data_IF_307811830272
#
_entry.id   IF_307811830272
#
_cell.length_a   1.000
_cell.length_b   1.000
_cell.length_c   1.000
_cell.angle_alpha   90.00
_cell.angle_beta   90.00
_cell.angle_gamma   90.00
#
_symmetry.space_group_name_H-M   'P 1'
#
loop_
_entity.id
_entity.type
_entity.pdbx_description
1 polymer ?
#
# COMPACT_ATOMS: atom_id res chain seq x y z
N UNK A 1 28.71 17.81 -24.67
CA UNK A 1 27.02 18.57 -24.54
C UNK A 1 25.76 17.60 -25.05
N UNK A 2 25.74 16.80 -25.72
CA UNK A 2 24.29 16.22 -26.35
C UNK A 2 23.94 15.03 -25.55
N UNK A 3 25.05 14.35 -24.73
CA UNK A 3 24.85 13.40 -23.45
C UNK A 3 24.63 14.16 -22.24
N UNK A 4 24.85 15.30 -21.66
CA UNK A 4 24.05 15.58 -20.69
C UNK A 4 22.96 16.32 -20.80
N UNK A 5 22.84 17.06 -22.16
CA UNK A 5 21.19 17.52 -22.41
C UNK A 5 20.17 16.69 -22.48
N UNK A 6 20.44 14.75 -22.87
CA UNK A 6 19.49 13.73 -23.13
C UNK A 6 19.58 13.25 -21.68
N UNK A 7 20.60 13.28 -20.99
CA UNK A 7 20.28 13.33 -19.09
C UNK A 7 19.37 13.95 -18.15
N UNK A 8 19.74 15.02 -18.39
CA UNK A 8 18.46 16.49 -17.95
C UNK A 8 17.55 16.10 -18.77
N UNK A 9 17.06 15.97 -19.89
CA UNK A 9 15.65 15.79 -20.67
C UNK A 9 14.87 14.47 -19.96
N UNK A 10 15.88 13.44 -19.65
CA UNK A 10 15.28 11.96 -19.20
C UNK A 10 15.16 12.42 -17.98
N UNK A 11 16.04 13.14 -17.06
CA UNK A 11 15.80 13.46 -15.40
C UNK A 11 14.30 14.31 -15.04
N UNK A 12 14.26 15.43 -16.44
CA UNK A 12 13.34 16.00 -15.78
C UNK A 12 11.82 15.11 -16.23
N UNK A 13 11.58 14.29 -17.44
CA UNK A 13 10.66 13.42 -17.34
C UNK A 13 10.06 12.78 -16.33
N UNK A 14 11.42 12.09 -15.85
CA UNK A 14 11.08 11.21 -14.98
C UNK A 14 10.63 12.22 -13.58
N UNK A 15 11.18 13.38 -13.39
CA UNK A 15 10.20 13.76 -12.58
C UNK A 15 9.16 14.47 -12.33
N UNK A 16 8.72 14.82 -13.99
CA UNK A 16 7.36 15.28 -13.96
C UNK A 16 6.81 13.89 -13.69
N UNK A 17 7.27 12.92 -13.76
CA UNK A 17 6.16 11.17 -14.06
C UNK A 17 6.03 10.68 -12.43
N UNK A 18 7.16 10.68 -11.50
CA UNK A 18 7.20 10.40 -10.60
C UNK A 18 6.67 11.94 -9.35
N UNK A 19 6.36 13.43 -10.09
CA UNK A 19 5.90 14.40 -9.48
C UNK A 19 4.29 14.05 -9.56
N UNK A 20 3.62 13.88 -10.71
CA UNK A 20 2.56 13.57 -10.72
C UNK A 20 2.02 12.67 -10.03
N UNK A 21 2.76 11.63 -9.62
CA UNK A 21 2.28 10.64 -9.05
C UNK A 21 1.95 11.04 -7.41
N UNK A 22 2.86 12.06 -6.66
CA UNK A 22 2.64 12.47 -5.77
C UNK A 22 1.53 13.69 -5.50
N UNK A 23 1.11 14.09 -6.65
CA UNK A 23 0.67 15.30 -6.64
C UNK A 23 -1.03 14.30 -6.76
N UNK A 24 -1.35 13.54 -7.40
CA UNK A 24 -2.28 12.81 -7.66
C UNK A 24 -2.72 11.89 -5.93
N UNK A 25 -2.01 11.89 -4.74
CA UNK A 25 -2.07 11.16 -3.72
C UNK A 25 -2.58 12.68 -2.96
N UNK A 26 -2.10 13.82 -2.90
CA UNK A 26 -2.61 14.62 -2.54
C UNK A 26 -3.94 15.39 -3.09
N UNK A 27 -4.12 15.39 -4.33
CA UNK A 27 -5.48 15.56 -4.84
C UNK A 27 -6.54 14.54 -4.35
N UNK A 28 -6.11 13.08 -3.83
CA UNK A 28 -7.63 12.19 -3.52
C UNK A 28 -7.45 12.57 -2.13
N UNK A 29 -6.66 12.91 -1.11
CA UNK A 29 -6.39 13.48 -0.53
C UNK A 29 -7.72 14.52 0.26
N UNK A 30 -7.21 15.51 -0.53
CA UNK A 30 -8.42 16.58 -0.80
C UNK A 30 -9.63 16.27 -1.22
N UNK A 31 -9.88 15.71 -2.11
CA UNK A 31 -11.33 15.05 -2.64
C UNK A 31 -12.26 14.17 -1.44
N UNK A 32 -11.17 13.69 -0.82
CA UNK A 32 -11.83 12.91 0.38
C UNK A 32 -12.27 13.70 1.79
N UNK A 33 -11.91 14.89 1.67
CA UNK A 33 -11.85 16.17 3.09
C UNK A 33 -13.71 15.78 3.01
N UNK A 34 -14.45 16.43 2.07
CA UNK A 34 -15.43 17.14 2.40
C UNK A 34 -16.43 15.86 2.45
N UNK A 35 -16.11 14.20 1.97
CA UNK A 35 -16.90 13.28 2.73
C UNK A 35 -16.45 12.49 4.64
N UNK A 36 -15.16 13.02 4.45
CA UNK A 36 -14.45 12.59 5.69
C UNK A 36 -15.46 13.43 6.94
N UNK A 37 -15.73 14.62 6.89
CA UNK A 37 -15.88 15.95 7.46
C UNK A 37 -17.52 16.24 7.22
N UNK A 38 -17.73 15.08 6.90
CA UNK A 38 -19.45 15.22 6.72
C UNK A 38 -19.89 14.25 7.97
N UNK A 39 -20.55 14.90 8.76
CA UNK A 39 -21.29 14.09 9.83
C UNK A 39 -22.29 13.69 9.60
N UNK A 40 -22.69 13.49 8.65
CA UNK A 40 -23.93 12.00 8.21
C UNK A 40 -23.31 10.68 8.45
N UNK A 41 -21.54 10.67 8.00
CA UNK A 41 -20.39 9.59 7.37
C UNK A 41 -19.75 9.26 8.94
N UNK A 42 -18.83 10.33 9.07
CA UNK A 42 -18.16 10.83 10.46
C UNK A 42 -17.98 11.31 11.83
N UNK A 43 -18.32 11.03 12.57
CA UNK A 43 -18.21 11.79 14.11
C UNK A 43 -16.47 12.15 14.32
N UNK A 44 -16.88 13.46 15.23
CA UNK A 44 -15.46 14.36 15.12
C UNK A 44 -14.42 12.89 15.92
N UNK A 45 -14.71 12.01 16.93
CA UNK A 45 -13.67 11.15 17.70
C UNK A 45 -13.92 10.31 16.56
N UNK A 46 -14.34 9.83 15.24
CA UNK A 46 -13.71 8.95 14.17
C UNK A 46 -12.49 9.79 13.67
N UNK A 47 -11.96 10.83 13.71
CA UNK A 47 -11.24 11.26 12.96
C UNK A 47 -9.76 10.92 13.18
N UNK A 48 -10.16 10.63 14.82
CA UNK A 48 -9.01 10.37 15.71
C UNK A 48 -8.64 8.70 15.68
N UNK A 49 -9.48 8.26 15.19
CA UNK A 49 -9.64 6.74 14.80
C UNK A 49 -8.84 6.25 13.81
N UNK A 50 -9.34 7.04 12.88
CA UNK A 50 -8.64 7.21 11.86
C UNK A 50 -7.15 7.10 11.60
N UNK A 51 -6.91 8.66 12.18
CA UNK A 51 -5.47 8.37 12.53
C UNK A 51 -4.44 7.46 13.08
N UNK A 52 -5.05 6.70 14.10
CA UNK A 52 -4.57 5.69 14.73
C UNK A 52 -4.02 4.35 14.14
N UNK A 53 -5.41 4.37 12.91
CA UNK A 53 -5.73 2.94 12.91
C UNK A 53 -4.37 2.97 11.43
N UNK A 54 -4.60 4.35 10.89
CA UNK A 54 -3.54 4.36 9.64
C UNK A 54 -2.03 4.25 10.15
N UNK A 55 -1.75 5.23 11.14
CA UNK A 55 -0.88 4.41 11.67
C UNK A 55 -0.48 3.12 12.26
N UNK A 56 -0.86 2.61 12.58
CA UNK A 56 -1.15 1.04 12.91
C UNK A 56 -1.27 0.49 11.69
N UNK A 57 -1.88 0.81 10.62
CA UNK A 57 -1.35 0.04 9.29
C UNK A 57 0.13 0.50 8.61
N UNK A 58 0.72 1.81 8.68
CA UNK A 58 1.90 1.57 8.09
C UNK A 58 2.91 1.59 9.32
N UNK A 59 2.67 0.98 10.39
CA UNK A 59 3.69 0.51 11.19
C UNK A 59 3.80 -1.26 10.54
N UNK A 60 2.18 -1.77 10.69
CA UNK A 60 2.14 -2.85 9.61
C UNK A 60 2.91 -3.48 8.45
N UNK A 61 2.46 -2.23 7.71
CA UNK A 61 3.56 -2.62 6.07
C UNK A 61 4.93 -2.57 6.52
N UNK A 62 5.39 -1.88 7.76
CA UNK A 62 6.85 -1.59 7.84
C UNK A 62 7.39 -3.14 7.85
N UNK A 63 6.70 -3.13 9.16
CA UNK A 63 6.82 -4.85 9.88
C UNK A 63 6.91 -5.98 9.30
N UNK A 64 5.96 -6.08 8.35
CA UNK A 64 5.49 -7.32 7.36
C UNK A 64 6.38 -7.61 5.84
N UNK A 65 6.40 -5.97 5.87
CA UNK A 65 7.74 -5.83 4.02
C UNK A 65 9.07 -6.68 4.77
N UNK A 66 9.60 -6.73 6.10
CA UNK A 66 10.72 -7.14 6.60
C UNK A 66 12.15 -7.30 6.04
N UNK A 67 12.21 -5.89 5.20
CA UNK A 67 13.45 -5.23 4.80
C UNK A 67 13.36 -6.39 3.08
N UNK A 68 13.07 -7.05 2.73
CA UNK A 68 12.64 -7.42 1.83
C UNK A 68 12.96 -7.17 0.35
N UNK A 69 11.94 -5.73 0.12
CA UNK A 69 12.19 -4.57 -0.76
C UNK A 69 13.53 -4.26 -0.71
N UNK A 70 14.21 -3.89 -0.02
CA UNK A 70 15.87 -3.46 0.22
C UNK A 70 16.48 -5.19 -0.11
N UNK A 71 16.65 -5.96 -0.09
CA UNK A 71 17.25 -6.96 -0.08
C UNK A 71 16.93 -7.28 -1.48
N UNK A 72 15.60 -7.64 -2.32
CA UNK A 72 15.55 -7.87 -3.52
C UNK A 72 16.36 -6.48 -4.48
N UNK A 73 16.80 -4.96 -3.85
CA UNK A 73 17.43 -4.44 -4.65
C UNK A 73 18.58 -4.60 -4.89
N UNK A 74 19.14 -5.12 -3.52
CA UNK A 74 20.49 -5.12 -3.28
C UNK A 74 21.31 -6.54 -4.08
N UNK A 75 20.19 -7.64 -4.13
CA UNK A 75 21.15 -9.12 -4.93
C UNK A 75 20.45 -8.76 -6.44
N UNK A 76 19.44 -8.45 -6.52
CA UNK A 76 18.83 -8.28 -8.13
C UNK A 76 20.34 -7.99 -9.22
N UNK A 77 21.47 -7.10 -8.45
CA UNK A 77 22.17 -6.48 -9.55
C UNK A 77 23.40 -7.10 -8.76
N UNK A 78 23.29 -8.23 -8.08
CA UNK A 78 25.06 -8.75 -8.04
C UNK A 78 25.37 -9.70 -9.29
N UNK A 79 26.69 -9.40 -8.92
CA UNK A 79 27.37 -9.95 -10.60
C UNK A 79 27.40 -11.78 -10.68
N UNK A 80 27.39 -11.92 -9.07
CA UNK A 80 27.30 -13.75 -8.95
C UNK A 80 25.74 -13.62 -9.31
N UNK A 81 25.10 -13.19 -9.71
CA UNK A 81 23.13 -13.73 -9.57
C UNK A 81 22.79 -13.35 -10.99
N UNK A 82 23.59 -12.58 -12.09
CA UNK A 82 23.35 -11.45 -12.62
C UNK A 82 22.26 -12.51 -13.88
N UNK A 83 22.38 -13.90 -14.00
CA UNK A 83 21.86 -14.92 -14.95
C UNK A 83 20.32 -15.45 -14.51
N UNK A 84 20.13 -15.33 -12.94
CA UNK A 84 19.05 -15.35 -12.48
C UNK A 84 18.33 -14.62 -11.39
N UNK A 85 17.92 -13.48 -12.13
CA UNK A 85 17.47 -12.56 -11.82
C UNK A 85 15.85 -12.85 -10.78
N UNK A 86 15.45 -13.58 -11.98
CA UNK A 86 13.81 -13.80 -12.12
C UNK A 86 13.82 -15.17 -10.83
N UNK A 87 14.82 -16.31 -10.57
CA UNK A 87 14.64 -16.81 -9.22
C UNK A 87 14.95 -15.86 -8.12
N UNK A 88 16.13 -14.31 -7.68
CA UNK A 88 15.72 -13.85 -7.17
C UNK A 88 14.51 -13.32 -6.82
N UNK A 89 13.76 -12.53 -7.84
CA UNK A 89 12.63 -12.53 -7.72
C UNK A 89 11.42 -13.15 -7.14
N UNK A 90 11.47 -14.10 -7.14
CA UNK A 90 10.72 -15.37 -6.99
C UNK A 90 10.49 -15.57 -5.79
N UNK A 91 12.11 -16.42 -5.71
CA UNK A 91 12.38 -16.47 -3.89
C UNK A 91 12.04 -15.25 -2.69
N UNK A 92 12.31 -13.99 -3.32
CA UNK A 92 11.94 -12.41 -2.67
C UNK A 92 10.36 -12.59 -2.59
N UNK A 93 9.64 -12.76 -3.06
CA UNK A 93 7.85 -12.69 -3.69
C UNK A 93 7.23 -13.93 -2.62
N UNK A 94 7.98 -15.34 -2.87
CA UNK A 94 7.63 -16.32 -2.04
C UNK A 94 7.81 -16.14 -0.74
N UNK A 95 8.88 -15.59 -0.10
CA UNK A 95 9.18 -15.38 1.19
C UNK A 95 8.38 -14.16 1.42
N UNK A 96 8.21 -13.47 0.78
CA UNK A 96 7.32 -12.03 1.52
C UNK A 96 5.63 -12.59 1.60
N UNK A 97 5.27 -13.73 0.69
CA UNK A 97 3.84 -14.59 0.69
C UNK A 97 4.15 -14.86 2.15
N UNK A 98 5.03 -15.94 2.47
CA UNK A 98 4.76 -16.48 3.96
C UNK A 98 5.21 -15.91 4.44
N UNK A 99 5.62 -14.79 4.38
CA UNK A 99 6.05 -13.76 5.88
C UNK A 99 4.43 -13.03 6.07
N UNK A 100 4.02 -12.75 4.97
CA UNK A 100 2.69 -12.22 4.72
C UNK A 100 1.64 -12.96 5.59
N UNK A 101 1.53 -14.17 4.82
CA UNK A 101 0.52 -15.26 5.92
C UNK A 101 1.01 -15.71 7.49
N UNK A 102 1.66 -15.82 7.56
CA UNK A 102 2.82 -16.17 9.17
C UNK A 102 2.32 -14.82 9.77
N UNK A 103 2.26 -13.63 9.39
CA UNK A 103 1.49 -12.48 10.59
C UNK A 103 0.68 -12.33 10.68
N UNK A 104 -0.39 -12.86 9.42
CA UNK A 104 -1.75 -12.87 9.33
C UNK A 104 -2.77 -14.08 10.48
N UNK A 105 -1.77 -14.70 10.42
CA UNK A 105 -2.19 -16.31 11.15
C UNK A 105 -1.92 -16.02 12.58
N UNK A 106 -0.22 -14.77 12.83
CA UNK A 106 -0.13 -14.70 14.08
C UNK A 106 -0.78 -13.32 14.57
N UNK A 107 -1.38 -12.33 14.03
CA UNK A 107 -2.19 -11.72 14.62
C UNK A 107 -3.24 -11.36 14.79
N UNK A 108 -4.12 -12.17 13.35
CA UNK A 108 -5.54 -11.83 13.29
C UNK A 108 -6.53 -12.63 14.74
N UNK A 109 -5.76 -13.11 15.09
CA UNK A 109 -6.51 -13.40 16.52
C UNK A 109 -6.21 -12.82 17.50
N UNK A 110 -5.32 -12.11 17.75
CA UNK A 110 -4.79 -11.26 18.75
C UNK A 110 -5.42 -9.77 18.58
N UNK A 111 -6.16 -9.59 17.22
CA UNK A 111 -6.73 -8.07 16.89
C UNK A 111 -7.78 -7.64 18.10
N UNK A 112 -8.78 -8.47 18.81
CA UNK A 112 -9.93 -8.57 19.84
C UNK A 112 -8.52 -7.54 21.29
N UNK A 113 -7.36 -8.37 21.43
CA UNK A 113 -6.59 -7.56 22.21
C UNK A 113 -5.82 -5.96 22.15
N UNK A 114 -5.42 -6.49 21.07
CA UNK A 114 -5.14 -4.96 20.39
C UNK A 114 -6.05 -4.05 20.40
N UNK A 115 -7.39 -3.90 19.92
CA UNK A 115 -8.61 -3.23 19.87
C UNK A 115 -8.54 -2.45 21.18
N UNK A 116 -8.72 -3.53 22.58
CA UNK A 116 -8.95 -2.91 23.62
C UNK A 116 -7.74 -1.95 24.61
N UNK A 117 -6.55 -2.83 24.32
CA UNK A 117 -5.34 -2.30 24.54
C UNK A 117 -4.98 -0.44 23.74
N UNK A 118 -5.72 -0.38 22.49
CA UNK A 118 -4.90 1.02 21.58
C UNK A 118 -6.46 2.02 21.72
N UNK A 119 -7.49 1.24 21.50
CA UNK A 119 -8.81 2.05 21.52
C UNK A 119 -9.52 1.97 22.68
N UNK A 120 -9.47 0.82 23.77
CA UNK A 120 -9.84 0.66 24.80
C UNK A 120 -11.32 0.09 24.45
N UNK A 121 -11.96 -0.75 23.58
CA UNK A 121 -12.80 -0.84 22.92
C UNK A 121 -12.87 -1.96 22.26
N UNK A 122 -13.67 -3.04 22.44
CA UNK A 122 -13.53 -4.04 21.20
C UNK A 122 -14.10 -3.69 19.70
N UNK A 123 -14.63 -2.97 19.80
CA UNK A 123 -15.04 -2.68 17.88
C UNK A 123 -14.06 -2.31 16.92
N UNK A 124 -13.55 -2.31 17.19
CA UNK A 124 -12.28 -2.08 16.15
C UNK A 124 -11.83 -3.27 15.61
N UNK A 125 -11.80 -4.41 16.17
CA UNK A 125 -11.40 -5.53 16.23
C UNK A 125 -11.41 -6.03 14.18
N UNK A 126 -13.10 -5.52 14.20
CA UNK A 126 -12.84 -6.43 12.80
C UNK A 126 -12.30 -5.37 11.90
N UNK A 127 -12.14 -4.02 12.28
CA UNK A 127 -11.14 -3.01 11.19
C UNK A 127 -10.08 -3.68 11.46
N UNK A 128 -9.41 -4.06 12.42
CA UNK A 128 -8.15 -4.29 12.55
C UNK A 128 -7.25 -5.72 11.68
N UNK A 129 -8.66 -6.63 11.51
CA UNK A 129 -7.92 -7.21 10.88
C UNK A 129 -8.13 -7.21 8.88
N UNK A 130 -8.93 -6.55 8.85
CA UNK A 130 -8.73 -5.48 7.56
C UNK A 130 -7.54 -4.90 7.42
N UNK A 131 -7.27 -4.05 8.66
CA UNK A 131 -5.58 -3.34 8.59
C UNK A 131 -4.69 -4.62 8.23
N UNK A 132 -4.44 -5.53 8.96
CA UNK A 132 -3.89 -6.83 8.71
C UNK A 132 -3.49 -7.26 7.06
N UNK A 133 -4.85 -7.68 6.58
CA UNK A 133 -5.08 -8.40 5.58
C UNK A 133 -4.39 -7.00 4.22
N UNK A 134 -4.35 -6.24 4.32
CA UNK A 134 -4.54 -4.78 3.56
C UNK A 134 -3.12 -4.88 3.41
N UNK A 135 -2.29 -4.65 4.91
CA UNK A 135 -1.05 -4.35 4.90
C UNK A 135 -0.13 -5.45 3.99
N UNK A 136 -0.65 -6.77 4.75
CA UNK A 136 -0.17 -8.16 3.84
C UNK A 136 -0.03 -8.01 2.23
N UNK A 137 -0.87 -7.83 2.03
CA UNK A 137 -0.83 -7.60 0.46
C UNK A 137 -0.59 -6.46 -0.24
N UNK A 138 -0.23 -5.34 1.02
CA UNK A 138 0.40 -4.05 0.24
C UNK A 138 2.02 -4.40 0.23
N UNK A 139 2.37 -5.44 1.61
CA UNK A 139 3.98 -5.68 1.57
C UNK A 139 4.16 -6.61 0.20
N UNK A 140 3.21 -7.75 0.00
CA UNK A 140 3.60 -7.73 -1.34
C UNK A 140 3.90 -7.70 -2.74
N UNK A 141 2.46 -6.13 -2.69
CA UNK A 141 2.79 -5.01 -3.83
C UNK A 141 3.94 -4.57 -3.42
N UNK A 142 5.02 -4.27 -2.85
CA UNK A 142 5.89 -3.59 -2.30
C UNK A 142 7.08 -4.42 -3.38
N UNK A 143 7.49 -5.43 -3.34
CA UNK A 143 7.99 -6.63 -3.91
C UNK A 143 7.88 -6.38 -5.56
N UNK A 144 6.61 -6.59 -6.34
CA UNK A 144 6.70 -6.27 -6.99
C UNK A 144 6.30 -4.66 -7.73
N UNK A 145 6.52 -3.86 -7.33
CA UNK A 145 6.92 -2.54 -7.31
C UNK A 145 8.35 -2.02 -7.69
N UNK A 146 9.24 -2.65 -6.53
CA UNK A 146 10.66 -2.83 -6.42
C UNK A 146 11.26 -3.57 -7.44
N UNK A 147 10.67 -4.75 -8.30
CA UNK A 147 10.56 -4.95 -9.44
C UNK A 147 10.68 -4.40 -10.92
N UNK A 148 9.89 -3.22 -10.50
CA UNK A 148 9.30 -3.01 -11.74
C UNK A 148 10.58 -1.33 -11.89
N UNK A 149 10.90 -1.27 -10.85
CA UNK A 149 11.33 0.23 -10.48
C UNK A 149 12.96 -0.28 -10.81
N UNK A 150 13.34 -1.73 -10.38
CA UNK A 150 15.14 -2.18 -10.46
C UNK A 150 15.03 -2.44 -12.08
N UNK A 151 14.10 -2.65 -13.02
CA UNK A 151 14.14 -2.88 -14.52
C UNK A 151 13.42 -1.42 -15.39
N UNK A 152 14.05 -0.32 -14.48
CA UNK A 152 13.84 0.84 -15.15
C UNK A 152 12.26 1.46 -15.81
N UNK A 153 11.37 0.69 -15.27
CA UNK A 153 9.86 0.54 -16.04
C UNK A 153 9.09 1.87 -15.41
N UNK A 154 9.28 2.65 -15.53
CA UNK A 154 8.57 3.69 -14.30
C UNK A 154 7.30 3.68 -15.05
N UNK A 155 6.83 4.12 -16.04
CA UNK A 155 5.44 4.75 -17.16
C UNK A 155 4.30 3.15 -16.19
N UNK A 156 5.09 1.98 -16.10
CA UNK A 156 4.13 0.60 -15.91
C UNK A 156 4.01 0.81 -14.21
N UNK A 157 5.15 1.51 -13.43
CA UNK A 157 4.89 1.68 -11.69
C UNK A 157 4.03 2.85 -11.68
N UNK A 158 4.12 3.74 -12.49
CA UNK A 158 3.44 4.72 -11.88
C UNK A 158 1.72 4.49 -12.63
N UNK A 159 1.46 4.05 -13.60
CA UNK A 159 0.16 3.40 -14.26
C UNK A 159 -0.37 2.64 -13.57
N UNK A 160 0.41 1.64 -12.58
CA UNK A 160 0.32 0.61 -11.90
C UNK A 160 -0.33 0.96 -10.31
N UNK A 161 0.27 2.17 -9.47
CA UNK A 161 0.04 2.84 -8.37
C UNK A 161 -0.72 3.89 -8.55
N UNK A 162 -1.25 4.49 -9.74
CA UNK A 162 -2.36 5.64 -10.13
C UNK A 162 -3.44 4.64 -10.07
N UNK A 163 -3.64 3.75 -10.36
CA UNK A 163 -4.75 2.97 -11.22
C UNK A 163 -5.71 2.00 -9.97
N UNK A 164 -4.23 1.24 -8.91
CA UNK A 164 -4.76 1.13 -7.51
C UNK A 164 -5.42 2.38 -6.52
N UNK A 165 -4.89 3.66 -6.85
CA UNK A 165 -4.91 5.25 -5.91
C UNK A 165 -6.09 5.19 -6.37
N UNK A 166 -6.88 4.73 -7.91
CA UNK A 166 -8.13 5.34 -7.88
C UNK A 166 -9.21 4.54 -7.83
N UNK A 167 -8.64 3.07 -7.85
CA UNK A 167 -9.93 2.01 -7.46
C UNK A 167 -9.87 1.90 -5.41
N UNK A 168 -8.98 2.30 -5.20
CA UNK A 168 -8.75 2.51 -3.20
C UNK A 168 -9.87 4.06 -3.20
N UNK A 169 -9.77 4.84 -3.78
CA UNK A 169 -10.86 6.12 -3.89
C UNK A 169 -12.02 5.76 -3.96
N UNK A 170 -12.05 4.96 -5.35
CA UNK A 170 -13.50 4.63 -6.18
C UNK A 170 -14.68 3.90 -4.66
N UNK A 171 -13.36 2.81 -4.69
CA UNK A 171 -13.89 2.08 -3.69
C UNK A 171 -14.62 2.54 -2.02
N UNK A 172 -13.66 3.53 -1.93
CA UNK A 172 -13.49 4.36 -0.52
C UNK A 172 -14.88 4.98 -0.70
N UNK A 173 -15.48 5.79 -1.48
CA UNK A 173 -16.17 6.77 -1.68
C UNK A 173 -17.82 5.80 -1.58
N UNK A 174 -17.41 4.65 -2.54
CA UNK A 174 -18.88 3.61 -2.80
C UNK A 174 -19.03 2.92 -1.44
N UNK A 175 -18.29 2.25 -0.51
CA UNK A 175 -18.32 1.93 0.83
C UNK A 175 -18.83 2.78 1.83
N UNK A 176 -18.82 4.10 1.98
CA UNK A 176 -19.01 5.06 2.72
C UNK A 176 -20.56 5.49 2.29
N UNK A 177 -20.20 5.63 0.96
CA UNK A 177 -22.11 6.92 0.67
C UNK A 177 -22.82 5.26 0.50
N UNK A 178 -22.72 4.45 -0.01
CA UNK A 178 -23.93 3.20 -0.52
C UNK A 178 -23.95 2.39 0.33
N UNK A 179 -22.84 2.16 1.31
CA UNK A 179 -22.97 0.95 2.00
C UNK A 179 -22.51 1.33 3.51
N UNK A 180 -22.88 2.38 3.75
CA UNK A 180 -22.76 3.24 5.08
C UNK A 180 -21.49 2.53 6.31
N UNK A 181 -20.52 1.63 5.81
CA UNK A 181 -19.66 1.26 6.65
C UNK A 181 -18.64 1.69 6.88
N UNK A 182 -18.93 3.14 7.29
CA UNK A 182 -17.94 4.20 7.95
C UNK A 182 -16.69 4.02 7.58
N UNK A 183 -15.86 4.01 8.71
CA UNK A 183 -14.66 3.77 8.64
C UNK A 183 -13.63 2.26 8.53
N UNK A 184 -14.68 1.21 8.51
CA UNK A 184 -14.39 -0.29 7.98
C UNK A 184 -14.03 0.23 6.61
N UNK A 185 -15.25 1.00 5.85
CA UNK A 185 -14.95 0.79 4.43
C UNK A 185 -14.00 1.27 3.68
N UNK A 186 -13.02 1.95 4.18
CA UNK A 186 -11.88 2.75 3.88
C UNK A 186 -10.72 1.99 3.78
N UNK A 187 -10.71 0.72 5.09
CA UNK A 187 -9.68 -0.12 5.04
C UNK A 187 -9.97 -1.31 3.91
N UNK A 188 -11.33 -1.90 3.69
CA UNK A 188 -11.65 -2.99 2.97
C UNK A 188 -11.16 -2.59 1.35
N UNK A 189 -11.69 -1.46 0.77
CA UNK A 189 -11.67 -0.70 -0.22
C UNK A 189 -9.84 -1.15 -0.44
N UNK A 190 -9.16 -0.75 0.74
CA UNK A 190 -7.50 -0.62 0.58
C UNK A 190 -7.07 -2.14 0.38
N UNK A 191 -7.83 -3.10 0.84
CA UNK A 191 -7.80 -4.47 0.99
C UNK A 191 -7.80 -4.96 -0.46
N UNK A 192 -8.94 -4.81 -0.90
CA UNK A 192 -9.32 -5.35 -2.27
C UNK A 192 -8.71 -4.39 -3.31
N UNK A 193 -8.72 -3.45 -3.40
CA UNK A 193 -7.05 -2.48 -4.48
C UNK A 193 -6.26 -3.32 -4.55
N UNK A 194 -5.38 -3.25 -2.96
CA UNK A 194 -4.12 -4.10 -2.85
C UNK A 194 -4.44 -5.56 -3.46
N UNK A 195 -5.09 -6.45 -3.75
CA UNK A 195 -5.64 -7.77 -4.34
C UNK A 195 -5.74 -7.55 -5.07
N UNK A 196 -6.21 -6.71 -6.12
CA UNK A 196 -6.47 -6.65 -7.23
C UNK A 196 -5.26 -6.30 -7.85
N UNK A 197 -4.14 -5.47 -7.57
CA UNK A 197 -3.25 -5.39 -8.08
C UNK A 197 -2.17 -6.51 -8.35
N UNK A 198 -2.43 -7.23 -6.82
CA UNK A 198 -1.05 -8.55 -7.31
C UNK A 198 -1.85 -9.18 -8.12
N UNK A 199 -3.29 -9.74 -9.18
CA UNK A 199 -3.75 -10.21 -9.89
C UNK A 199 -3.56 -9.69 -11.49
N UNK A 200 -3.12 -8.36 -11.41
CA UNK A 200 -3.07 -7.83 -12.71
C UNK A 200 -2.00 -7.78 -13.21
N UNK A 201 -0.61 -7.95 -12.33
CA UNK A 201 0.91 -7.78 -12.57
C UNK A 201 1.15 -9.65 -12.77
#
# INVERSE_FOLDING_TARGET
MAALLNSIRQTSKDTIVYGLGNIAVKIIGFVLIPLYTNPEFFSVDDFGIIAILDITGLVMISVMASGLPQSLMRWYWDKSYTNNQRGIFFMSLMTQLIVSVAFCLLLIPLTRQMSTTIFKTVDWSSTLKLIILASALQALNNIINTLMRLQGKSLLFTITNLSKLLIVLTLTIYFIIYRHTGVKGIYLAQAIANFLLILFV
#
